data_IF_834784550067
#
_entry.id   IF_834784550067
#
_cell.length_a   1.000
_cell.length_b   1.000
_cell.length_c   1.000
_cell.angle_alpha   90.00
_cell.angle_beta   90.00
_cell.angle_gamma   90.00
#
_symmetry.space_group_name_H-M   'P 1'
#
loop_
_entity.id
_entity.type
_entity.pdbx_description
1 polymer ?
#
# COMPACT_ATOMS: atom_id res chain seq x y z
N UNK A 1 17.05 -19.93 -83.40
CA UNK A 1 16.67 -20.36 -82.50
C UNK A 1 16.96 -20.96 -81.29
N UNK A 2 18.54 -20.60 -81.27
CA UNK A 2 19.13 -21.03 -79.67
C UNK A 2 19.35 -20.00 -78.67
N UNK A 3 19.02 -18.79 -78.74
CA UNK A 3 18.95 -17.94 -77.66
C UNK A 3 17.35 -17.73 -77.33
N UNK A 4 16.15 -18.47 -77.30
CA UNK A 4 15.22 -18.55 -77.12
C UNK A 4 14.69 -19.74 -76.35
N UNK A 5 15.63 -20.66 -76.25
CA UNK A 5 15.68 -22.04 -75.79
C UNK A 5 16.52 -21.56 -74.34
N UNK A 6 17.68 -20.70 -74.32
CA UNK A 6 18.22 -20.57 -73.27
C UNK A 6 17.97 -19.33 -72.32
N UNK A 7 17.05 -18.44 -72.58
CA UNK A 7 15.92 -17.32 -71.92
C UNK A 7 14.79 -18.21 -71.07
N UNK A 8 14.30 -19.14 -71.59
CA UNK A 8 12.95 -19.71 -71.04
C UNK A 8 13.75 -20.41 -69.29
N UNK A 9 14.53 -21.24 -69.42
CA UNK A 9 15.13 -21.68 -68.07
C UNK A 9 15.28 -20.98 -67.13
N UNK A 10 16.39 -19.08 -67.71
CA UNK A 10 16.79 -18.38 -67.17
C UNK A 10 15.74 -17.83 -66.54
N UNK A 11 14.58 -17.54 -66.74
CA UNK A 11 13.16 -16.49 -66.39
C UNK A 11 12.33 -17.66 -65.37
N UNK A 12 12.65 -18.81 -65.62
CA UNK A 12 11.99 -19.79 -64.40
C UNK A 12 12.77 -20.09 -63.64
N UNK A 13 14.54 -19.72 -63.60
CA UNK A 13 15.12 -20.17 -62.37
C UNK A 13 14.86 -18.75 -61.27
N UNK A 14 14.98 -17.80 -62.22
CA UNK A 14 14.34 -15.78 -61.83
C UNK A 14 13.06 -16.00 -60.70
N UNK A 15 12.20 -17.02 -62.08
CA UNK A 15 10.75 -16.83 -60.91
C UNK A 15 10.63 -17.72 -59.69
N UNK A 16 11.23 -19.06 -59.87
CA UNK A 16 11.53 -19.65 -58.33
C UNK A 16 11.59 -19.24 -57.21
N UNK A 17 13.27 -18.43 -57.44
CA UNK A 17 14.30 -17.82 -56.51
C UNK A 17 13.25 -16.26 -55.93
N UNK A 18 12.54 -15.91 -56.95
CA UNK A 18 11.54 -14.70 -56.72
C UNK A 18 10.45 -15.38 -55.61
N UNK A 19 9.82 -16.47 -55.91
CA UNK A 19 8.97 -16.88 -54.75
C UNK A 19 9.76 -17.97 -53.60
N UNK A 20 10.43 -18.04 -53.86
CA UNK A 20 11.35 -18.90 -52.44
C UNK A 20 11.57 -17.54 -51.12
N UNK A 21 11.97 -16.10 -52.04
CA UNK A 21 12.34 -15.35 -51.23
C UNK A 21 10.55 -14.71 -50.99
N UNK A 22 9.67 -14.28 -51.82
CA UNK A 22 8.50 -14.39 -51.04
C UNK A 22 8.26 -14.96 -50.03
N UNK A 23 7.99 -16.08 -50.20
CA UNK A 23 7.98 -17.95 -48.72
C UNK A 23 8.86 -17.00 -47.86
N UNK A 24 9.80 -16.97 -48.33
CA UNK A 24 10.65 -17.04 -46.90
C UNK A 24 10.34 -15.60 -46.20
N UNK A 25 10.50 -14.44 -46.55
CA UNK A 25 9.49 -13.46 -46.36
C UNK A 25 8.51 -12.90 -45.26
N UNK A 26 7.28 -13.63 -45.93
CA UNK A 26 6.37 -14.10 -45.33
C UNK A 26 6.55 -15.23 -43.73
N UNK A 27 6.99 -16.07 -43.86
CA UNK A 27 7.19 -16.79 -42.64
C UNK A 27 8.03 -15.95 -42.06
N UNK A 28 8.73 -15.20 -42.05
CA UNK A 28 9.90 -14.73 -41.01
C UNK A 28 8.93 -13.17 -40.59
N UNK A 29 8.24 -12.73 -41.24
CA UNK A 29 7.44 -11.76 -40.94
C UNK A 29 6.38 -12.53 -39.99
N UNK A 30 5.79 -13.40 -40.36
CA UNK A 30 5.09 -14.40 -39.50
C UNK A 30 5.51 -14.95 -38.02
N UNK A 31 6.55 -15.46 -38.44
CA UNK A 31 7.36 -15.73 -36.96
C UNK A 31 7.77 -14.60 -35.56
N UNK A 32 8.08 -13.55 -36.52
CA UNK A 32 8.86 -12.44 -35.87
C UNK A 32 7.60 -11.79 -35.00
N UNK A 33 6.47 -11.60 -35.50
CA UNK A 33 5.06 -11.21 -34.92
C UNK A 33 4.39 -12.54 -33.93
N UNK A 34 4.69 -13.50 -34.25
CA UNK A 34 4.04 -14.75 -32.82
C UNK A 34 5.32 -14.36 -31.79
N UNK A 35 7.02 -14.09 -31.89
CA UNK A 35 7.55 -13.92 -30.95
C UNK A 35 7.55 -12.37 -30.41
N UNK A 36 7.02 -11.66 -31.25
CA UNK A 36 7.06 -9.94 -30.60
C UNK A 36 5.37 -10.36 -29.83
N UNK A 37 4.74 -11.03 -29.95
CA UNK A 37 3.32 -11.03 -29.28
C UNK A 37 3.92 -11.85 -28.09
N UNK A 38 4.92 -12.95 -27.88
CA UNK A 38 4.74 -13.96 -26.83
C UNK A 38 5.90 -13.14 -25.98
N UNK A 39 6.86 -12.58 -26.36
CA UNK A 39 7.67 -11.64 -25.71
C UNK A 39 7.02 -9.93 -24.77
N UNK A 40 5.82 -10.19 -25.48
CA UNK A 40 4.94 -8.86 -25.18
C UNK A 40 4.32 -9.36 -24.06
N UNK A 41 3.81 -10.13 -23.98
CA UNK A 41 2.82 -11.42 -23.03
C UNK A 41 3.21 -11.66 -21.77
N UNK A 42 4.86 -12.28 -21.82
CA UNK A 42 5.89 -12.70 -20.76
C UNK A 42 6.25 -11.27 -20.18
N UNK A 43 6.80 -9.91 -20.59
CA UNK A 43 6.98 -8.76 -20.16
C UNK A 43 5.57 -8.20 -19.24
N UNK A 44 4.55 -8.52 -20.05
CA UNK A 44 3.42 -8.11 -18.82
C UNK A 44 3.03 -8.86 -17.56
N UNK A 45 2.82 -10.29 -17.99
CA UNK A 45 3.32 -10.86 -16.26
C UNK A 45 4.40 -11.08 -15.46
N UNK A 46 5.64 -10.06 -16.16
CA UNK A 46 6.67 -10.46 -14.96
C UNK A 46 6.04 -8.63 -14.49
N UNK A 47 5.18 -7.68 -15.25
CA UNK A 47 5.34 -6.47 -14.54
C UNK A 47 4.47 -6.98 -13.24
N UNK A 48 3.26 -7.32 -13.90
CA UNK A 48 2.52 -7.70 -12.88
C UNK A 48 2.35 -8.60 -11.45
N UNK A 49 3.55 -9.61 -11.87
CA UNK A 49 4.38 -10.27 -10.12
C UNK A 49 5.21 -9.21 -9.61
N UNK A 50 6.25 -8.20 -10.08
CA UNK A 50 6.63 -7.26 -9.46
C UNK A 50 5.46 -6.00 -9.05
N UNK A 51 4.93 -5.94 -9.35
CA UNK A 51 3.69 -4.83 -9.11
C UNK A 51 2.86 -5.57 -7.73
N UNK A 52 2.87 -6.84 -7.72
CA UNK A 52 2.11 -7.39 -6.73
C UNK A 52 2.88 -7.63 -5.28
N UNK A 53 4.04 -8.36 -6.06
CA UNK A 53 5.53 -8.19 -4.61
C UNK A 53 5.61 -6.68 -4.23
N UNK A 54 5.67 -5.14 -4.75
CA UNK A 54 5.95 -4.18 -4.62
C UNK A 54 4.57 -3.45 -3.78
N UNK A 55 3.75 -3.44 -3.78
CA UNK A 55 2.82 -3.15 -3.10
C UNK A 55 2.45 -4.48 -1.98
N UNK A 56 2.82 -5.49 -1.77
CA UNK A 56 2.59 -6.13 -0.11
C UNK A 56 4.05 -6.09 0.26
N UNK A 57 5.10 -5.63 -0.15
CA UNK A 57 6.32 -5.63 0.51
C UNK A 57 6.25 -3.92 0.98
N UNK A 58 5.28 -2.99 0.63
CA UNK A 58 4.94 -1.68 1.11
C UNK A 58 3.71 -1.66 1.55
N UNK A 59 2.87 -2.82 1.93
CA UNK A 59 1.99 -2.86 3.01
C UNK A 59 2.46 -3.30 4.27
N UNK A 60 3.49 -4.27 4.12
CA UNK A 60 4.71 -5.22 5.01
C UNK A 60 5.57 -3.96 5.87
N UNK A 61 6.35 -3.55 4.75
CA UNK A 61 6.96 -2.18 5.60
C UNK A 61 6.35 -0.83 6.83
N UNK A 62 4.97 -0.74 5.71
CA UNK A 62 4.06 0.18 6.82
C UNK A 62 3.28 0.01 7.98
N UNK A 63 2.90 -1.90 7.92
CA UNK A 63 2.80 -2.51 9.24
C UNK A 63 3.34 -2.78 9.96
N UNK A 64 4.76 -2.55 10.08
CA UNK A 64 5.97 -2.87 10.58
C UNK A 64 6.26 -1.41 12.17
N UNK A 65 6.16 -0.74 10.59
CA UNK A 65 6.60 1.06 11.34
C UNK A 65 5.40 1.76 12.00
N UNK A 66 4.37 0.97 11.73
CA UNK A 66 2.86 1.21 12.73
C UNK A 66 2.96 0.54 13.56
N UNK A 67 3.63 -0.27 14.01
CA UNK A 67 3.49 -1.44 14.89
C UNK A 67 4.68 -1.34 15.85
N UNK A 68 5.69 -0.49 15.59
CA UNK A 68 6.62 0.54 16.53
C UNK A 68 6.57 1.50 16.78
N UNK A 69 5.66 2.33 15.85
CA UNK A 69 5.03 3.13 16.77
C UNK A 69 4.03 2.95 17.59
N UNK A 70 3.18 1.84 17.76
CA UNK A 70 2.16 1.70 18.23
C UNK A 70 2.79 0.94 19.96
N UNK A 71 3.95 0.49 19.87
CA UNK A 71 4.62 0.53 20.97
C UNK A 71 5.46 0.97 21.77
N UNK A 72 5.92 1.72 21.09
CA UNK A 72 6.60 3.51 21.57
C UNK A 72 5.76 4.29 22.33
N UNK A 73 4.36 3.75 21.62
CA UNK A 73 3.21 5.27 22.16
C UNK A 73 2.63 4.20 23.67
N UNK A 74 2.52 2.87 23.67
CA UNK A 74 2.29 1.98 25.00
C UNK A 74 3.03 2.22 25.82
N UNK A 75 4.17 1.97 25.48
CA UNK A 75 5.28 2.61 27.03
C UNK A 75 5.42 3.73 27.33
N UNK A 76 5.43 4.66 26.09
CA UNK A 76 6.06 6.28 26.62
C UNK A 76 4.22 6.99 26.08
N UNK A 77 3.35 6.71 26.40
CA UNK A 77 2.25 8.00 26.13
C UNK A 77 2.60 8.99 26.26
N UNK A 78 1.61 9.73 25.17
CA UNK A 78 1.79 11.36 24.93
C UNK A 78 1.43 12.14 26.08
N UNK A 79 2.28 12.84 26.91
CA UNK A 79 1.83 13.53 28.12
C UNK A 79 0.55 14.78 27.84
N UNK A 80 -0.23 14.34 29.32
CA UNK A 80 -1.01 14.81 29.47
C UNK A 80 -1.01 16.68 29.11
N UNK A 81 -1.40 17.35 27.98
CA UNK A 81 -0.59 19.00 27.70
C UNK A 81 -1.16 20.47 28.68
N UNK A 82 -2.64 19.80 29.20
CA UNK A 82 -2.60 20.95 30.05
C UNK A 82 -2.47 20.77 31.83
N UNK A 83 -1.88 21.41 32.38
CA UNK A 83 -1.18 21.72 33.91
C UNK A 83 -2.20 21.98 34.78
N UNK A 84 -2.19 21.97 35.91
CA UNK A 84 -3.16 21.90 36.83
C UNK A 84 -3.41 23.32 36.86
N UNK A 85 -2.94 24.15 37.50
CA UNK A 85 -2.81 25.44 37.30
C UNK A 85 -3.77 26.06 35.89
N UNK A 86 -3.19 25.59 34.66
CA UNK A 86 -4.35 25.56 33.43
C UNK A 86 -5.27 25.29 33.63
N UNK A 87 -5.89 24.42 33.96
CA UNK A 87 -7.22 24.06 34.36
C UNK A 87 -8.00 24.36 35.68
N UNK A 88 -7.52 24.79 36.31
CA UNK A 88 -8.21 25.99 36.96
C UNK A 88 -9.02 27.00 36.98
N UNK A 89 -7.40 27.61 36.19
CA UNK A 89 -8.35 29.09 35.26
C UNK A 89 -9.04 28.98 34.29
N UNK A 90 -9.76 27.52 34.27
CA UNK A 90 -10.19 27.22 32.88
C UNK A 90 -12.10 27.44 33.68
N UNK A 91 -12.66 28.07 32.82
CA UNK A 91 -14.05 28.04 33.47
C UNK A 91 -14.80 26.75 34.12
N UNK A 92 -14.88 26.14 35.06
CA UNK A 92 -15.56 24.87 35.41
C UNK A 92 -17.19 25.04 34.99
N UNK A 93 -17.59 25.52 33.92
CA UNK A 93 -18.68 25.20 33.78
C UNK A 93 -19.15 25.68 31.96
N UNK A 94 -19.31 24.43 31.65
CA UNK A 94 -20.03 23.65 30.37
C UNK A 94 -21.62 23.62 31.16
N UNK A 95 -22.27 24.18 31.89
CA UNK A 95 -23.62 23.70 31.83
C UNK A 95 -24.21 24.15 30.64
N UNK A 96 -24.90 23.41 29.95
CA UNK A 96 -26.01 23.56 28.97
C UNK A 96 -26.97 24.67 29.23
N UNK A 97 -26.55 25.86 28.85
CA UNK A 97 -27.43 27.73 28.85
C UNK A 97 -28.63 26.89 28.00
N UNK A 98 -29.78 26.66 28.80
CA UNK A 98 -31.15 26.62 28.38
C UNK A 98 -31.40 28.13 28.79
N UNK A 99 -32.27 28.93 28.09
CA UNK A 99 -31.77 30.42 28.29
C UNK A 99 -33.02 31.12 29.54
N UNK A 100 -32.74 30.41 30.68
CA UNK A 100 -33.87 30.76 31.67
C UNK A 100 -34.16 30.38 33.26
N UNK A 101 -32.79 30.22 33.75
CA UNK A 101 -32.59 29.45 35.14
C UNK A 101 -32.11 31.21 35.58
N UNK A 102 -32.00 31.81 36.27
CA UNK A 102 -31.02 32.25 37.40
C UNK A 102 -29.98 31.78 38.10
N UNK A 103 -28.99 32.31 37.42
CA UNK A 103 -27.61 31.74 37.84
C UNK A 103 -27.50 31.62 39.34
N UNK A 104 -27.31 30.96 40.05
CA UNK A 104 -26.99 30.49 41.47
C UNK A 104 -25.64 30.41 41.86
N UNK A 105 -25.49 31.44 42.55
CA UNK A 105 -23.70 31.39 42.88
C UNK A 105 -23.09 29.62 42.50
N UNK A 106 -21.91 30.25 41.96
CA UNK A 106 -21.20 29.03 41.74
C UNK A 106 -20.88 28.21 43.37
N UNK A 107 -21.20 26.84 43.06
CA UNK A 107 -20.22 25.60 44.13
C UNK A 107 -18.74 25.81 43.22
N UNK A 108 -18.28 26.98 43.65
CA UNK A 108 -16.83 26.88 43.47
C UNK A 108 -16.21 25.19 44.26
N UNK A 109 -15.56 24.45 43.35
CA UNK A 109 -15.63 22.98 43.65
C UNK A 109 -14.26 23.39 44.49
N UNK A 110 -14.25 22.98 45.26
CA UNK A 110 -13.14 22.50 46.50
C UNK A 110 -11.43 22.59 45.52
N UNK A 111 -10.63 23.27 45.76
CA UNK A 111 -9.22 22.90 45.19
C UNK A 111 -8.99 21.48 45.33
N UNK A 112 -9.55 20.95 46.40
CA UNK A 112 -9.36 19.18 46.59
C UNK A 112 -9.80 18.63 45.40
N UNK A 113 -11.23 18.86 45.07
CA UNK A 113 -12.20 18.12 43.85
C UNK A 113 -11.96 18.61 42.90
N UNK A 114 -11.16 19.84 42.61
CA UNK A 114 -10.24 20.52 41.19
C UNK A 114 -9.33 19.49 40.61
N UNK A 115 -8.64 19.10 42.00
CA UNK A 115 -7.45 18.28 41.45
C UNK A 115 -7.65 17.10 41.50
N UNK A 116 -8.62 16.44 42.22
CA UNK A 116 -8.93 15.75 41.48
C UNK A 116 -9.83 14.76 40.51
N UNK A 117 -10.22 16.04 39.58
CA UNK A 117 -11.16 15.62 38.55
C UNK A 117 -9.90 15.70 37.43
N UNK A 118 -9.04 17.17 37.78
CA UNK A 118 -7.50 16.84 36.96
C UNK A 118 -6.86 15.48 37.11
N UNK A 119 -6.86 14.82 37.83
CA UNK A 119 -6.19 13.78 37.95
C UNK A 119 -7.01 12.50 37.44
N UNK A 120 -8.08 12.39 37.72
CA UNK A 120 -9.46 11.71 36.58
C UNK A 120 -8.90 11.93 35.04
N UNK A 121 -9.21 13.50 34.59
CA UNK A 121 -8.70 13.47 33.23
C UNK A 121 -7.46 13.16 32.80
N UNK A 122 -6.74 13.59 33.42
CA UNK A 122 -5.40 12.75 32.69
C UNK A 122 -5.00 11.79 33.04
N UNK A 123 -5.33 10.84 33.87
CA UNK A 123 -5.62 9.47 33.60
C UNK A 123 -6.28 8.54 32.78
N UNK A 124 -7.25 9.05 32.60
CA UNK A 124 -8.49 9.06 31.63
C UNK A 124 -7.57 9.24 29.98
N UNK A 125 -7.32 10.27 29.77
CA UNK A 125 -6.27 10.41 27.99
C UNK A 125 -4.98 9.39 28.07
N UNK A 126 -4.68 9.71 29.25
CA UNK A 126 -3.57 8.36 29.32
C UNK A 126 -3.93 7.06 29.03
N UNK A 127 -4.88 6.73 29.78
CA UNK A 127 -5.76 5.09 29.49
C UNK A 127 -6.36 5.29 27.86
N UNK A 128 -6.30 6.21 27.48
CA UNK A 128 -7.47 6.39 26.01
C UNK A 128 -6.24 6.66 25.18
N UNK A 129 -5.18 6.80 25.15
CA UNK A 129 -3.91 6.52 24.45
C UNK A 129 -3.30 5.25 24.11
N UNK A 130 -3.41 4.92 25.58
CA UNK A 130 -2.71 3.75 25.68
C UNK A 130 -3.74 2.18 24.39
N UNK A 131 -4.91 2.67 24.87
CA UNK A 131 -6.06 1.40 24.06
C UNK A 131 -5.99 1.87 22.73
N UNK A 132 -5.75 3.27 22.30
CA UNK A 132 -5.53 3.60 20.62
C UNK A 132 -4.05 3.20 20.23
N UNK A 133 -3.28 2.85 20.78
CA UNK A 133 -1.84 2.37 20.32
C UNK A 133 -2.11 0.93 20.35
N UNK A 134 -2.87 0.30 21.53
CA UNK A 134 -2.86 -1.38 21.41
C UNK A 134 -4.18 -1.59 20.13
N UNK A 135 -5.02 -0.96 19.76
CA UNK A 135 -5.96 -1.14 18.37
C UNK A 135 -4.81 -0.81 17.26
N UNK A 136 -4.16 0.06 17.25
CA UNK A 136 -3.15 0.22 16.13
C UNK A 136 -2.34 -1.07 15.76
N UNK A 137 -1.35 -1.52 17.37
CA UNK A 137 -0.72 -2.89 17.06
C UNK A 137 -1.49 -3.51 16.47
N UNK A 138 -2.44 -3.71 17.29
CA UNK A 138 -3.73 -5.32 16.06
C UNK A 138 -3.58 -4.69 15.23
N UNK A 139 -3.63 -3.77 14.28
CA UNK A 139 -4.42 -3.42 13.21
C UNK A 139 -3.15 -3.93 12.31
N UNK A 140 -1.98 -3.19 13.19
CA UNK A 140 -0.32 -3.28 12.24
C UNK A 140 -0.15 -4.56 12.04
N UNK A 141 -0.49 -5.61 13.08
CA UNK A 141 0.02 -7.20 12.32
C UNK A 141 -1.00 -7.27 11.53
N UNK A 142 -2.42 -6.63 11.04
CA UNK A 142 -3.22 -6.75 10.13
C UNK A 142 -2.46 -6.84 8.68
N UNK A 143 -2.12 -5.45 8.64
CA UNK A 143 -1.37 -4.93 7.91
C UNK A 143 0.02 -5.75 7.39
N UNK A 144 0.33 -6.33 7.99
CA UNK A 144 1.48 -7.36 7.85
C UNK A 144 1.31 -8.77 7.43
N UNK A 145 0.25 -9.39 8.28
CA UNK A 145 0.03 -11.04 8.12
C UNK A 145 -0.83 -11.02 6.86
N UNK A 146 -1.74 -9.91 6.15
CA UNK A 146 -2.86 -10.27 5.49
C UNK A 146 -2.06 -10.33 3.76
N UNK A 147 -0.67 -9.50 3.81
CA UNK A 147 0.15 -9.65 2.33
C UNK A 147 1.10 -10.97 2.11
N UNK A 148 1.00 -11.22 3.96
CA UNK A 148 2.53 -12.29 3.37
C UNK A 148 1.94 -13.61 3.01
N UNK A 149 1.01 -14.45 2.28
CA UNK A 149 0.85 -15.48 2.22
C UNK A 149 1.17 -15.38 0.46
N UNK A 150 0.55 -14.21 0.04
CA UNK A 150 0.40 -13.43 -1.19
C UNK A 150 2.05 -13.29 -1.84
N UNK A 151 2.89 -12.30 -0.74
CA UNK A 151 4.17 -13.12 -0.86
C UNK A 151 4.93 -13.45 -1.55
N UNK A 152 4.59 -14.47 -0.28
CA UNK A 152 5.16 -16.01 -0.39
C UNK A 152 4.94 -16.62 -1.68
N UNK A 153 3.96 -16.40 -2.08
CA UNK A 153 2.85 -17.57 -3.16
C UNK A 153 4.28 -16.78 -4.67
N UNK A 154 3.90 -15.16 -4.67
CA UNK A 154 4.43 -14.63 -5.68
C UNK A 154 6.05 -14.67 -6.25
N UNK A 155 6.86 -14.74 -4.70
CA UNK A 155 8.18 -14.78 -4.38
C UNK A 155 8.47 -16.05 -4.88
N UNK A 156 7.65 -17.27 -4.19
CA UNK A 156 8.18 -18.86 -4.84
C UNK A 156 8.25 -19.03 -6.62
N UNK A 157 7.27 -18.28 -6.77
CA UNK A 157 7.33 -18.02 -8.51
C UNK A 157 8.01 -17.65 -8.97
N UNK A 158 8.31 -16.21 -9.20
CA UNK A 158 9.47 -16.03 -9.83
C UNK A 158 10.88 -16.64 -9.22
N UNK A 159 11.06 -17.77 -8.14
CA UNK A 159 12.53 -17.78 -7.40
C UNK A 159 12.52 -19.21 -8.76
N UNK A 160 11.60 -20.00 -9.23
CA UNK A 160 11.02 -21.22 -10.09
C UNK A 160 10.84 -21.02 -11.18
N UNK A 161 10.61 -19.75 -11.77
CA UNK A 161 10.38 -19.44 -13.03
C UNK A 161 11.15 -17.98 -13.52
N UNK A 162 12.71 -17.52 -13.14
CA UNK A 162 13.15 -16.14 -13.79
C UNK A 162 12.40 -16.11 -15.33
N UNK A 163 11.48 -14.53 -14.71
CA UNK A 163 10.99 -14.07 -16.06
C UNK A 163 11.96 -13.46 -17.25
#
# INVERSE_FOLDING_TARGET
MSILTGIIPLVLIVLIVLIVLIIASVIGVKKGREESLERGNEMIKTVYVYLILFATLMMTIGGTVAAFMAVADIVSPSPYYQSFEQYRMQPQYKGELAPSTPITPAQTLSDAELKSRYDQLANDERSNNKQRALNSLVKSFGWIIVPLPIFIYFQRRMNKQPV
#
